data_IF_138947676273
#
_entry.id   IF_138947676273
#
_cell.length_a   1.000
_cell.length_b   1.000
_cell.length_c   1.000
_cell.angle_alpha   90.00
_cell.angle_beta   90.00
_cell.angle_gamma   90.00
#
_symmetry.space_group_name_H-M   'P 1'
#
loop_
_entity.id
_entity.type
_entity.pdbx_description
1 polymer ?
#
# COMPACT_ATOMS: atom_id res chain seq x y z
N UNK A 1 -5.89 -11.96 13.71
CA UNK A 1 -6.34 -11.30 12.95
C UNK A 1 -5.78 -11.40 11.13
N UNK A 2 -6.68 -11.59 10.79
CA UNK A 2 -7.04 -12.15 9.75
C UNK A 2 -6.94 -10.89 8.43
N UNK A 3 -5.97 -11.09 7.45
CA UNK A 3 -6.51 -10.45 6.24
C UNK A 3 -7.59 -11.06 5.10
N UNK A 4 -8.62 -9.93 4.69
CA UNK A 4 -9.33 -10.39 3.88
C UNK A 4 -8.93 -9.62 2.51
N UNK A 5 -9.70 -10.58 1.35
CA UNK A 5 -9.67 -10.03 -0.08
C UNK A 5 -11.26 -9.37 -0.21
N UNK A 6 -10.90 -8.03 -0.97
CA UNK A 6 -12.30 -7.43 -1.40
C UNK A 6 -13.09 -8.61 -2.05
N UNK A 7 -14.49 -8.69 -2.27
CA UNK A 7 -15.29 -9.05 -3.17
C UNK A 7 -14.94 -8.74 -4.34
N UNK A 8 -15.85 -10.09 -5.21
CA UNK A 8 -15.48 -9.69 -6.74
C UNK A 8 -16.83 -8.67 -7.26
N UNK A 9 -16.83 -8.16 -8.39
CA UNK A 9 -17.88 -7.32 -8.73
C UNK A 9 -18.06 -6.08 -8.53
N UNK A 10 -16.73 -5.43 -7.62
CA UNK A 10 -17.04 -4.19 -7.17
C UNK A 10 -16.46 -3.19 -8.01
N UNK A 11 -16.98 -1.96 -8.38
CA UNK A 11 -15.99 -1.19 -8.72
C UNK A 11 -15.68 0.25 -7.95
N UNK A 12 -14.32 0.44 -8.06
CA UNK A 12 -13.53 1.20 -7.32
C UNK A 12 -13.24 2.39 -7.82
N UNK A 13 -13.68 3.55 -7.56
CA UNK A 13 -13.44 4.99 -8.39
C UNK A 13 -13.10 6.04 -7.23
N UNK A 14 -13.19 7.08 -7.98
CA UNK A 14 -12.44 8.44 -6.80
C UNK A 14 -11.22 8.24 -6.17
N UNK A 15 -10.31 6.97 -5.90
CA UNK A 15 -9.01 6.52 -5.11
C UNK A 15 -8.68 7.95 -4.94
N UNK A 16 -8.26 8.56 -3.76
CA UNK A 16 -7.39 9.27 -3.34
C UNK A 16 -6.26 8.75 -2.89
N UNK A 17 -5.07 8.92 -3.29
CA UNK A 17 -4.08 8.05 -2.19
C UNK A 17 -3.02 9.58 -1.22
N UNK A 18 -2.61 9.00 -0.19
CA UNK A 18 -1.74 10.29 0.71
C UNK A 18 -0.70 9.43 1.19
N UNK A 19 0.35 9.73 0.86
CA UNK A 19 1.54 9.62 1.61
C UNK A 19 2.25 10.15 3.05
N UNK A 20 2.11 9.77 3.94
CA UNK A 20 2.12 10.58 5.48
C UNK A 20 3.55 10.39 5.45
N UNK A 21 3.99 11.46 5.25
CA UNK A 21 5.46 11.08 5.45
C UNK A 21 5.83 12.41 7.08
N UNK A 22 6.00 12.19 7.93
CA UNK A 22 6.22 13.21 9.26
C UNK A 22 7.41 13.74 9.34
N UNK A 23 7.64 14.99 9.48
CA UNK A 23 8.78 15.67 9.59
C UNK A 23 8.48 16.75 10.80
N UNK A 24 9.60 16.85 11.61
CA UNK A 24 9.46 17.94 12.77
C UNK A 24 10.44 19.07 12.01
N UNK A 25 9.24 20.01 11.52
CA UNK A 25 9.83 21.82 11.72
C UNK A 25 9.66 22.38 12.31
N UNK A 26 10.43 22.93 12.77
CA UNK A 26 10.53 24.43 13.75
C UNK A 26 11.19 25.76 13.05
N UNK A 27 10.47 26.83 13.04
CA UNK A 27 10.26 28.46 12.75
C UNK A 27 11.07 29.10 13.47
N UNK A 28 11.83 29.67 13.36
CA UNK A 28 12.24 30.69 14.23
C UNK A 28 11.49 32.17 14.18
N UNK A 29 11.70 33.07 15.51
CA UNK A 29 11.41 34.60 15.08
C UNK A 29 11.77 35.00 13.95
N UNK A 30 13.00 34.03 13.86
CA UNK A 30 14.01 35.39 12.54
C UNK A 30 13.91 34.39 11.06
N UNK A 31 12.66 33.97 10.80
CA UNK A 31 12.28 33.20 9.79
C UNK A 31 13.23 31.82 9.67
N UNK A 32 13.99 31.21 10.57
CA UNK A 32 15.24 30.64 9.95
C UNK A 32 14.26 29.10 9.89
N UNK A 33 14.48 28.59 9.32
CA UNK A 33 13.70 27.12 9.30
C UNK A 33 14.32 26.28 9.13
N UNK A 34 14.49 24.89 10.46
CA UNK A 34 15.10 24.01 11.07
C UNK A 34 14.09 22.46 10.44
N UNK A 35 14.32 21.69 9.81
CA UNK A 35 13.50 20.19 9.30
C UNK A 35 14.60 19.54 9.91
N UNK A 36 14.10 18.56 10.25
CA UNK A 36 14.32 16.95 10.78
C UNK A 36 13.25 15.67 10.39
N UNK A 37 13.46 14.91 9.25
CA UNK A 37 12.49 14.15 8.82
C UNK A 37 13.08 13.30 10.00
N UNK A 38 11.63 12.32 10.36
CA UNK A 38 11.90 10.56 10.96
C UNK A 38 12.34 9.52 9.94
N UNK A 39 12.02 9.94 8.71
CA UNK A 39 12.57 8.53 7.80
C UNK A 39 10.99 7.20 8.42
N UNK A 40 9.59 7.94 8.57
CA UNK A 40 8.57 7.28 8.55
C UNK A 40 7.66 7.76 7.43
N UNK A 41 6.90 6.57 6.79
CA UNK A 41 5.95 6.71 6.13
C UNK A 41 4.44 6.07 6.05
N UNK A 42 3.93 6.38 6.29
CA UNK A 42 2.58 5.56 6.03
C UNK A 42 1.67 5.55 4.76
N UNK A 43 0.94 5.18 4.20
CA UNK A 43 -0.22 5.03 3.24
C UNK A 43 -1.97 5.13 3.58
N UNK A 44 -2.24 6.59 3.43
CA UNK A 44 -3.41 6.67 3.91
C UNK A 44 -4.24 7.00 2.77
N UNK A 45 -5.36 6.64 3.04
CA UNK A 45 -6.42 7.15 1.81
C UNK A 45 -7.77 6.68 1.59
N UNK A 46 -8.54 7.55 0.59
CA UNK A 46 -10.04 6.96 0.49
C UNK A 46 -10.06 6.67 -1.03
N UNK A 47 -11.26 5.56 -0.95
CA UNK A 47 -12.09 5.09 -2.35
C UNK A 47 -13.43 5.46 -2.37
N UNK A 48 -13.78 5.30 -3.62
CA UNK A 48 -15.51 4.90 -3.42
C UNK A 48 -15.67 3.69 -4.39
N UNK A 49 -16.26 3.27 -3.52
CA UNK A 49 -17.07 2.16 -4.26
C UNK A 49 -18.53 1.70 -4.49
N UNK A 50 -18.95 1.42 -6.06
CA UNK A 50 -20.17 1.05 -6.25
C UNK A 50 -20.62 -0.67 -7.07
N UNK A 51 -21.48 -0.96 -6.64
CA UNK A 51 -21.40 -2.27 -6.13
C UNK A 51 -23.46 -2.31 -6.91
N UNK A 52 -23.67 -3.12 -7.70
CA UNK A 52 -25.39 -3.24 -9.07
C UNK A 52 -25.84 -4.54 -8.55
N UNK A 53 -24.81 -5.51 -7.89
CA UNK A 53 -25.56 -6.88 -7.74
C UNK A 53 -25.91 -7.09 -6.47
N UNK A 54 -26.80 -7.48 -6.12
CA UNK A 54 -27.31 -8.40 -5.12
C UNK A 54 -26.36 -9.03 -4.00
N UNK A 55 -25.95 -10.27 -4.98
CA UNK A 55 -24.83 -11.00 -4.58
C UNK A 55 -23.53 -10.51 -4.33
N UNK A 56 -23.03 -9.63 -4.82
CA UNK A 56 -21.84 -8.36 -4.69
C UNK A 56 -22.22 -7.56 -3.79
N UNK A 57 -23.10 -6.95 -3.56
CA UNK A 57 -24.08 -6.30 -2.53
C UNK A 57 -23.96 -6.99 -0.89
N UNK A 58 -24.69 -8.08 -0.79
CA UNK A 58 -24.47 -9.40 0.14
C UNK A 58 -22.97 -9.55 0.90
N UNK A 59 -22.16 -10.09 -0.59
CA UNK A 59 -20.52 -10.27 -0.09
C UNK A 59 -20.04 -9.01 0.60
N UNK A 60 -20.44 -8.14 0.24
CA UNK A 60 -20.26 -6.82 0.76
C UNK A 60 -20.22 -6.74 1.98
N UNK A 61 -21.11 -6.44 2.25
CA UNK A 61 -21.76 -6.51 3.59
C UNK A 61 -21.13 -7.46 4.65
N UNK A 62 -20.98 -8.82 4.28
CA UNK A 62 -20.50 -9.53 4.91
C UNK A 62 -18.66 -9.27 5.00
N UNK A 63 -18.39 -8.64 3.80
CA UNK A 63 -17.06 -8.40 3.66
C UNK A 63 -16.66 -7.33 5.47
N UNK A 64 -17.34 -6.36 5.46
CA UNK A 64 -17.50 -5.10 5.96
C UNK A 64 -17.56 -5.40 7.83
N UNK A 65 -18.71 -6.23 7.57
CA UNK A 65 -18.52 -7.11 8.80
C UNK A 65 -17.57 -7.82 9.30
N UNK A 66 -17.08 -8.47 8.70
CA UNK A 66 -15.87 -9.28 9.14
C UNK A 66 -14.58 -8.63 9.23
N UNK A 67 -14.92 -7.20 8.80
CA UNK A 67 -13.50 -6.16 8.80
C UNK A 67 -13.45 -6.22 10.55
N UNK A 68 -14.67 -6.42 11.15
CA UNK A 68 -14.87 -6.07 12.47
C UNK A 68 -14.18 -4.52 13.07
N UNK A 69 -14.54 -3.53 12.07
CA UNK A 69 -13.75 -1.96 12.51
C UNK A 69 -12.37 -1.95 11.89
N UNK A 70 -11.91 -1.76 12.59
CA UNK A 70 -10.53 -1.57 12.51
C UNK A 70 -9.61 -2.88 13.00
N UNK A 71 -10.26 -3.94 13.66
CA UNK A 71 -9.13 -4.76 14.33
C UNK A 71 -8.77 -5.86 12.98
N UNK A 72 -9.65 -6.10 11.65
CA UNK A 72 -9.06 -7.64 10.63
C UNK A 72 -8.72 -6.26 9.53
N UNK A 73 -7.33 -6.79 8.62
CA UNK A 73 -7.20 -6.04 7.54
C UNK A 73 -7.71 -6.75 6.44
N UNK A 74 -7.77 -5.82 5.24
CA UNK A 74 -7.70 -6.38 3.83
C UNK A 74 -6.70 -5.76 2.49
N UNK A 75 -6.36 -6.86 1.52
CA UNK A 75 -5.32 -6.52 0.51
C UNK A 75 -6.69 -5.24 -0.14
N UNK A 76 -5.76 -4.22 -0.30
CA UNK A 76 -5.95 -3.16 -0.99
C UNK A 76 -5.36 -3.56 -3.00
N UNK A 77 -5.70 -4.00 -3.48
CA UNK A 77 -5.33 -4.32 -4.98
C UNK A 77 -6.21 -3.42 -5.90
N UNK A 78 -5.39 -2.16 -6.76
CA UNK A 78 -5.40 -1.44 -7.89
C UNK A 78 -4.74 -1.66 -8.90
N UNK A 79 -5.28 -2.08 -9.75
CA UNK A 79 -4.43 -2.75 -10.88
C UNK A 79 -2.95 -1.92 -11.56
N UNK A 80 -3.54 -0.85 -11.92
CA UNK A 80 -2.57 0.20 -12.58
C UNK A 80 -1.55 1.18 -11.60
N UNK A 81 -1.87 1.00 -10.70
CA UNK A 81 -1.14 2.05 -9.54
C UNK A 81 -0.08 1.28 -8.79
N UNK A 82 -0.45 -0.26 -8.32
CA UNK A 82 0.36 -0.94 -7.08
C UNK A 82 1.39 -1.97 -8.16
N UNK A 83 0.55 -2.20 -9.22
CA UNK A 83 1.30 -3.17 -10.30
C UNK A 83 2.51 -2.40 -10.73
N UNK A 84 3.31 -2.96 -11.35
CA UNK A 84 4.93 -2.32 -11.87
C UNK A 84 4.65 -3.55 -13.37
N UNK A 85 5.57 -3.13 -14.30
CA UNK A 85 4.90 -3.40 -15.84
C UNK A 85 6.29 -4.39 -16.04
N UNK A 86 6.63 -5.33 -15.15
CA UNK A 86 7.63 -6.06 -14.91
C UNK A 86 6.95 -7.70 -15.17
N UNK A 87 7.31 -8.48 -15.79
CA UNK A 87 6.85 -9.55 -15.97
C UNK A 87 7.33 -10.87 -14.47
N UNK A 88 8.02 -10.82 -13.87
CA UNK A 88 8.71 -11.22 -13.14
C UNK A 88 9.40 -10.34 -12.00
N UNK A 89 9.15 -10.81 -10.49
CA UNK A 89 9.68 -10.37 -9.38
C UNK A 89 11.06 -10.74 -9.25
N UNK A 90 12.00 -9.53 -9.45
CA UNK A 90 13.31 -9.97 -8.94
C UNK A 90 13.57 -10.36 -7.39
N UNK A 91 14.69 -10.72 -6.61
CA UNK A 91 15.20 -10.89 -5.97
C UNK A 91 16.10 -10.07 -4.94
N UNK A 92 16.32 -10.25 -3.82
CA UNK A 92 17.35 -9.69 -2.94
C UNK A 92 18.53 -10.21 -3.82
N UNK A 93 19.70 -9.91 -4.07
CA UNK A 93 21.20 -10.28 -4.29
C UNK A 93 22.01 -10.23 -2.93
N UNK A 94 21.49 -9.48 -2.14
CA UNK A 94 22.71 -9.39 -0.87
C UNK A 94 21.27 -9.17 0.40
N UNK A 95 21.89 -9.84 1.29
CA UNK A 95 20.67 -9.91 2.58
C UNK A 95 21.00 -7.79 3.23
N UNK A 96 19.38 -7.35 3.48
CA UNK A 96 19.46 -6.34 3.75
C UNK A 96 19.01 -6.06 5.09
N UNK A 97 19.51 -4.99 5.70
CA UNK A 97 19.08 -4.47 7.01
C UNK A 97 18.28 -3.69 7.73
N UNK A 98 17.55 -3.90 8.81
CA UNK A 98 16.36 -3.31 9.15
C UNK A 98 17.32 -1.54 9.18
N UNK A 99 16.61 -0.57 8.59
CA UNK A 99 17.15 1.13 8.91
C UNK A 99 17.46 0.93 7.69
N UNK A 100 17.50 0.01 6.23
CA UNK A 100 18.92 0.15 5.33
C UNK A 100 17.38 1.11 4.16
N UNK A 101 18.15 2.30 3.70
CA UNK A 101 17.31 2.81 2.36
C UNK A 101 17.80 2.37 1.02
N UNK A 102 18.65 1.47 1.08
CA UNK A 102 19.04 0.74 -0.07
C UNK A 102 19.26 -0.65 -0.27
N UNK A 103 18.79 -1.57 -1.04
CA UNK A 103 18.37 -2.29 -1.19
C UNK A 103 19.07 -2.78 -3.07
N UNK A 104 20.01 -4.26 -2.70
CA UNK A 104 20.61 -5.02 -4.00
C UNK A 104 19.79 -5.59 -4.72
N UNK A 105 19.08 -5.18 -5.90
CA UNK A 105 18.42 -6.27 -6.39
C UNK A 105 19.20 -7.38 -7.73
N UNK A 106 18.49 -8.30 -7.69
CA UNK A 106 19.45 -9.06 -8.74
C UNK A 106 18.24 -10.08 -9.22
N UNK A 107 18.62 -10.25 -10.74
CA UNK A 107 16.99 -11.10 -11.61
C UNK A 107 16.48 -9.95 -11.93
N UNK A 108 16.62 -8.91 -12.18
CA UNK A 108 16.24 -8.11 -12.98
C UNK A 108 16.23 -7.96 -14.19
N UNK A 109 14.62 -8.16 -14.98
CA UNK A 109 14.80 -8.72 -16.76
C UNK A 109 14.12 -7.09 -16.95
N UNK A 110 13.74 -6.59 -16.82
CA UNK A 110 13.01 -5.50 -17.22
C UNK A 110 13.23 -3.99 -16.39
N UNK A 111 12.99 -2.73 -16.85
CA UNK A 111 13.33 -1.71 -16.15
C UNK A 111 12.03 -1.40 -14.97
N UNK A 112 12.61 -0.94 -13.80
CA UNK A 112 11.53 -0.59 -12.64
C UNK A 112 11.72 1.07 -12.99
N UNK A 113 10.41 1.53 -12.80
CA UNK A 113 10.21 3.37 -13.09
C UNK A 113 10.29 3.60 -11.95
N UNK A 114 11.22 4.78 -11.43
CA UNK A 114 10.90 5.37 -10.02
C UNK A 114 9.32 5.56 -9.43
N UNK A 115 9.09 5.78 -8.65
CA UNK A 115 7.69 5.51 -7.96
C UNK A 115 6.74 4.17 -8.30
N UNK A 116 7.54 3.44 -8.28
CA UNK A 116 6.69 1.92 -8.48
C UNK A 116 7.05 1.01 -7.24
N UNK A 117 5.91 0.74 -6.48
CA UNK A 117 5.69 0.19 -5.37
C UNK A 117 6.18 -1.74 -4.90
N UNK A 118 6.39 -1.41 -3.86
CA UNK A 118 6.25 -3.05 -3.99
C UNK A 118 6.39 -3.56 -2.27
N UNK A 119 6.16 -4.83 -2.18
CA UNK A 119 6.85 -5.38 -0.83
C UNK A 119 7.59 -6.56 -0.86
N UNK A 120 8.12 -6.84 0.47
CA UNK A 120 8.81 -7.26 0.89
C UNK A 120 8.03 -9.05 1.46
N UNK A 121 8.36 -10.41 1.43
CA UNK A 121 7.99 -11.52 2.10
C UNK A 121 7.26 -11.25 3.57
N UNK A 122 8.55 -10.89 4.26
CA UNK A 122 8.39 -11.18 6.03
C UNK A 122 7.27 -9.65 6.37
N UNK A 123 7.41 -8.91 5.29
CA UNK A 123 6.91 -7.29 6.54
C UNK A 123 5.72 -6.78 5.42
N UNK A 124 4.67 -6.44 5.86
CA UNK A 124 3.14 -6.04 5.67
C UNK A 124 3.61 -4.43 4.73
N UNK A 125 4.97 -3.89 5.42
CA UNK A 125 5.02 -2.59 4.83
C UNK A 125 5.35 -2.44 3.30
N UNK A 126 4.17 -0.99 2.65
CA UNK A 126 4.72 -0.78 1.18
C UNK A 126 6.35 -0.06 1.09
N UNK A 127 6.71 -0.16 0.15
CA UNK A 127 7.87 0.48 0.02
C UNK A 127 7.74 0.70 -1.47
N UNK A 128 8.83 2.38 -1.72
CA UNK A 128 8.71 2.69 -3.17
C UNK A 128 10.36 2.74 -3.77
N UNK A 129 10.32 2.53 -5.09
CA UNK A 129 11.78 2.65 -5.52
C UNK A 129 12.03 4.72 -6.22
N UNK A 130 12.95 4.58 -5.65
CA UNK A 130 13.04 6.02 -5.83
C UNK A 130 13.57 6.99 -6.85
N UNK A 131 14.07 5.86 -7.85
CA UNK A 131 14.78 6.46 -9.11
C UNK A 131 14.95 5.35 -10.32
N UNK A 132 14.85 5.47 -11.23
CA UNK A 132 15.06 4.30 -12.22
C UNK A 132 15.79 3.10 -12.05
N UNK A 133 15.58 2.02 -12.16
CA UNK A 133 16.10 0.75 -11.77
C UNK A 133 16.53 -0.03 -13.32
N UNK A 134 17.61 0.48 -14.23
CA UNK A 134 17.48 -0.33 -15.51
C UNK A 134 18.25 -1.56 -15.23
N UNK A 135 19.06 -2.13 -14.64
CA UNK A 135 19.94 -2.89 -14.67
C UNK A 135 19.89 -3.76 -12.83
N UNK A 136 20.48 -4.61 -12.92
CA UNK A 136 20.83 -5.29 -11.41
C UNK A 136 21.90 -4.43 -10.46
N UNK A 137 21.85 -4.12 -9.16
CA UNK A 137 22.65 -3.62 -8.45
C UNK A 137 21.72 -2.47 -7.20
N UNK A 138 22.34 -1.63 -6.85
CA UNK A 138 21.73 -1.13 -5.61
C UNK A 138 20.71 -0.12 -6.02
N UNK A 139 19.98 0.14 -5.48
CA UNK A 139 18.36 0.45 -5.50
C UNK A 139 18.31 1.73 -4.57
N UNK A 140 17.68 2.53 -5.05
CA UNK A 140 17.21 3.41 -3.51
C UNK A 140 15.79 3.56 -3.53
N UNK A 141 15.18 3.19 -1.93
CA UNK A 141 14.15 2.95 -1.67
C UNK A 141 13.61 4.24 -1.01
N UNK A 142 12.39 3.95 -0.68
CA UNK A 142 11.69 4.92 0.67
C UNK A 142 10.36 4.17 1.01
N UNK A 143 10.35 3.94 2.23
CA UNK A 143 10.71 3.73 3.63
C UNK A 143 11.85 3.09 3.40
N UNK A 144 13.10 3.31 4.73
CA UNK A 144 13.93 2.53 5.05
C UNK A 144 13.22 1.28 5.65
N UNK A 145 13.53 0.27 5.30
CA UNK A 145 13.65 -1.01 5.60
C UNK A 145 12.83 -1.02 6.98
N UNK A 146 11.46 -1.84 7.62
CA UNK A 146 10.85 -2.01 8.81
C UNK A 146 11.58 -3.21 9.21
N UNK A 147 11.88 -4.01 8.11
CA UNK A 147 12.36 -5.57 8.61
C UNK A 147 13.64 -5.77 7.95
N UNK A 148 14.74 -7.05 9.00
CA UNK A 148 15.50 -7.77 7.69
C UNK A 148 15.31 -8.41 6.90
N UNK A 149 15.70 -8.55 5.56
CA UNK A 149 15.82 -9.68 4.57
C UNK A 149 17.04 -9.96 4.04
N UNK A 150 16.88 -11.68 4.20
CA UNK A 150 18.39 -12.72 3.85
C UNK A 150 18.08 -12.17 2.65
N UNK A 151 18.94 -12.52 1.79
CA UNK A 151 19.62 -12.87 0.76
C UNK A 151 18.58 -13.73 -0.09
N UNK A 152 18.46 -13.28 -1.64
CA UNK A 152 17.75 -14.54 -2.58
C UNK A 152 16.12 -14.02 -1.64
N UNK A 153 15.38 -13.29 -1.01
CA UNK A 153 13.98 -12.94 -0.98
C UNK A 153 13.44 -12.39 -2.28
N UNK A 154 12.19 -12.99 -2.46
CA UNK A 154 11.65 -12.43 -3.49
C UNK A 154 10.99 -10.99 -3.05
N UNK A 155 11.38 -10.28 -3.99
CA UNK A 155 10.51 -8.84 -3.73
C UNK A 155 9.28 -8.24 -5.01
N UNK A 156 7.85 -8.17 -3.96
CA UNK A 156 6.89 -8.78 -5.20
C UNK A 156 6.76 -7.18 -5.38
N UNK A 157 6.90 -6.99 -6.81
CA UNK A 157 6.72 -5.45 -7.80
C UNK A 157 5.51 -6.00 -8.65
N UNK A 158 5.17 -7.36 -9.15
CA UNK A 158 4.29 -7.72 -9.86
C UNK A 158 2.70 -7.76 -9.57
N UNK A 159 2.68 -8.21 -8.14
CA UNK A 159 1.55 -8.03 -7.32
C UNK A 159 1.87 -7.36 -6.39
N UNK A 160 2.43 -6.34 -6.01
CA UNK A 160 2.70 -6.14 -4.33
C UNK A 160 1.44 -6.14 -3.20
N UNK A 161 1.31 -6.85 -2.51
CA UNK A 161 -0.02 -7.01 -1.51
C UNK A 161 -0.34 -5.81 -0.47
N UNK A 162 -0.63 -5.02 -1.19
CA UNK A 162 -0.95 -3.58 0.48
C UNK A 162 -1.78 -3.81 1.19
N UNK A 163 -1.51 -3.99 2.35
CA UNK A 163 -2.36 -4.52 3.23
C UNK A 163 -2.50 -3.57 4.21
N UNK A 164 -3.96 -3.24 3.95
CA UNK A 164 -4.14 -2.00 4.70
C UNK A 164 -5.98 -2.33 5.60
N UNK A 165 -5.60 -1.55 6.38
CA UNK A 165 -6.96 -1.81 7.45
C UNK A 165 -7.82 -0.18 7.72
N UNK A 166 -9.46 -0.42 7.96
CA UNK A 166 -9.91 0.96 8.04
C UNK A 166 -9.67 2.01 9.09
N UNK A 167 -9.45 3.28 8.53
CA UNK A 167 -9.49 4.02 9.35
C UNK A 167 -11.12 4.11 9.73
N UNK A 168 -11.62 4.74 10.99
CA UNK A 168 -12.74 4.61 11.54
C UNK A 168 -13.75 2.98 11.78
N UNK A 169 -13.66 2.88 13.35
CA UNK A 169 -14.54 1.62 13.58
C UNK A 169 -15.70 1.39 13.43
N UNK A 170 -16.38 2.36 12.68
CA UNK A 170 -17.92 1.91 12.66
C UNK A 170 -17.88 2.12 10.99
N UNK A 171 -18.19 1.24 10.19
CA UNK A 171 -18.04 1.40 8.32
C UNK A 171 -19.57 1.69 8.26
N UNK A 172 -20.31 2.45 7.65
CA UNK A 172 -21.49 3.20 6.65
C UNK A 172 -21.19 2.05 5.43
N UNK A 173 -22.58 1.68 5.42
CA UNK A 173 -22.89 1.67 4.08
C UNK A 173 -24.23 1.98 3.74
N UNK A 174 -23.81 2.74 2.69
CA UNK A 174 -25.28 3.98 1.77
C UNK A 174 -25.83 2.98 0.75
N UNK A 175 -27.12 2.66 0.47
CA UNK A 175 -28.15 2.24 0.05
C UNK A 175 -28.98 3.40 -0.80
N UNK A 176 -28.43 3.25 -2.41
CA UNK A 176 -29.48 4.46 -3.42
C UNK A 176 -30.13 3.36 -4.00
N UNK A 177 -31.03 4.63 -4.59
CA UNK A 177 -32.34 4.40 -5.78
C UNK A 177 -32.64 2.63 -4.87
N UNK A 178 -33.41 2.74 -4.00
CA UNK A 178 -34.16 1.80 -3.53
C UNK A 178 -33.54 0.15 -2.84
N UNK A 179 -31.92 0.37 -2.99
CA UNK A 179 -31.29 -0.80 -2.88
C UNK A 179 -30.88 -1.10 -3.76
N UNK A 180 -30.89 -1.04 -4.81
CA UNK A 180 -30.49 -1.34 -5.96
C UNK A 180 -29.04 -1.08 -6.34
N UNK A 181 -28.43 -0.03 -5.29
CA UNK A 181 -27.06 0.44 -5.52
C UNK A 181 -26.66 0.70 -4.25
N UNK A 182 -25.59 0.36 -4.04
CA UNK A 182 -24.44 0.51 -2.65
C UNK A 182 -23.41 1.47 -3.39
N UNK A 183 -23.40 2.33 -2.79
CA UNK A 183 -22.56 3.68 -3.14
C UNK A 183 -21.83 3.41 -1.09
N UNK A 184 -20.47 3.54 -1.52
CA UNK A 184 -19.62 3.65 -0.15
C UNK A 184 -18.20 4.02 0.02
N UNK A 185 -17.71 5.31 0.44
CA UNK A 185 -17.02 5.79 0.55
C UNK A 185 -15.65 5.07 1.66
N UNK A 186 -14.98 4.83 1.64
CA UNK A 186 -13.59 3.73 2.52
C UNK A 186 -12.73 4.43 2.63
N UNK A 187 -12.66 5.17 4.10
CA UNK A 187 -10.82 5.61 4.40
C UNK A 187 -10.41 4.46 5.08
N UNK A 188 -8.76 4.11 4.48
CA UNK A 188 -8.03 3.53 4.65
C UNK A 188 -6.59 3.89 5.13
N UNK A 189 -6.12 3.10 5.81
CA UNK A 189 -5.12 3.47 6.34
C UNK A 189 -3.81 2.30 6.25
N UNK A 190 -3.11 2.14 5.81
CA UNK A 190 -1.82 1.33 5.61
C UNK A 190 -1.57 0.16 7.07
N UNK A 191 -1.73 -1.35 7.26
CA UNK A 191 -1.45 -1.99 8.78
C UNK A 191 -0.01 -2.38 8.76
N UNK A 192 0.77 -1.88 9.64
CA UNK A 192 2.44 -2.24 9.40
C UNK A 192 1.81 -3.23 10.95
#
# INVERSE_FOLDING_TARGET
MTTLHLPDEIIISNVQIKHNMPSFNTESISLKTRSRDRGLHRIEGSFDVSIQGLKAQKAWTAFMLKLRGRYNTFYLDLPMHFKSDIYRNPTLASPANIGANTINLGGLFTEISAGSCFTMLNDPKTYFVVDDVTRDGVVEIYPTLMKEQLDTSPVEFVAPKITCRLDDQIPTIDYSENGLLVETTINFIEAI
#
